data_IF_086418479267
#
_entry.id   IF_086418479267
#
_cell.length_a   1.000
_cell.length_b   1.000
_cell.length_c   1.000
_cell.angle_alpha   90.00
_cell.angle_beta   90.00
_cell.angle_gamma   90.00
#
_symmetry.space_group_name_H-M   'P 1'
#
loop_
_entity.id
_entity.type
_entity.pdbx_description
1 polymer ?
#
# COMPACT_ATOMS: atom_id res chain seq x y z
N UNK A 1 1.19 -28.87 7.44
CA UNK A 1 0.78 -28.47 6.47
C UNK A 1 1.13 -27.26 6.03
N UNK A 2 2.78 -27.08 5.43
CA UNK A 2 2.72 -27.06 4.30
C UNK A 2 2.66 -25.33 3.73
N UNK A 3 3.27 -25.10 2.80
CA UNK A 3 3.54 -23.30 2.52
C UNK A 3 2.49 -23.41 1.23
N UNK A 4 1.73 -22.49 1.71
CA UNK A 4 0.91 -21.94 -0.10
C UNK A 4 1.76 -21.32 -0.95
N UNK A 5 2.88 -21.85 -0.93
CA UNK A 5 3.64 -21.27 -2.72
C UNK A 5 3.51 -21.62 -3.35
N UNK A 6 3.07 -21.53 -4.75
CA UNK A 6 2.66 -21.71 -6.19
C UNK A 6 1.38 -22.18 -6.38
N UNK A 7 0.17 -21.38 -6.54
CA UNK A 7 -0.96 -21.71 -6.46
C UNK A 7 -1.40 -21.18 -8.71
N UNK A 8 -0.13 -20.64 -9.06
CA UNK A 8 0.02 -20.23 -10.11
C UNK A 8 1.83 -20.73 -10.52
N UNK A 9 1.77 -21.61 -11.80
CA UNK A 9 3.07 -22.20 -12.67
C UNK A 9 3.73 -21.07 -12.98
N UNK A 10 4.91 -20.96 -12.98
CA UNK A 10 5.83 -19.90 -13.72
C UNK A 10 5.01 -19.40 -14.83
N UNK A 11 5.08 -20.28 -16.07
CA UNK A 11 4.14 -20.07 -17.35
C UNK A 11 2.90 -19.27 -16.97
N UNK A 12 1.97 -19.40 -15.81
CA UNK A 12 1.04 -18.48 -15.44
C UNK A 12 1.13 -17.36 -14.90
N UNK A 13 2.15 -17.43 -14.20
CA UNK A 13 2.75 -15.92 -13.66
C UNK A 13 3.23 -15.21 -14.85
N UNK A 14 3.90 -15.65 -15.77
CA UNK A 14 4.79 -14.75 -16.92
C UNK A 14 4.07 -14.66 -17.83
N UNK A 15 3.07 -14.79 -17.96
CA UNK A 15 2.04 -14.92 -18.79
C UNK A 15 0.35 -13.66 -18.77
N UNK A 16 0.28 -13.89 -16.97
CA UNK A 16 -0.20 -13.25 -16.42
C UNK A 16 0.46 -11.42 -16.48
N UNK A 17 2.20 -11.37 -16.24
CA UNK A 17 2.52 -10.21 -16.09
C UNK A 17 2.68 -9.52 -17.77
N UNK A 18 2.50 -10.56 -18.95
CA UNK A 18 2.69 -9.58 -20.58
C UNK A 18 1.33 -9.45 -20.74
N UNK A 19 0.43 -10.27 -20.07
CA UNK A 19 -0.63 -9.57 -20.46
C UNK A 19 -1.21 -8.32 -19.58
N UNK A 20 -0.90 -8.03 -18.53
CA UNK A 20 -0.82 -6.86 -17.63
C UNK A 20 0.11 -5.54 -18.69
N UNK A 21 1.30 -5.63 -19.31
CA UNK A 21 2.32 -5.45 -19.61
C UNK A 21 1.60 -4.98 -21.11
N UNK A 22 1.09 -5.88 -21.83
CA UNK A 22 0.17 -5.22 -23.02
C UNK A 22 -0.86 -4.79 -22.87
N UNK A 23 -1.79 -4.63 -21.90
CA UNK A 23 -2.98 -3.69 -21.50
C UNK A 23 -2.74 -2.43 -21.22
N UNK A 24 -1.63 -2.15 -20.88
CA UNK A 24 -0.68 -0.86 -20.07
C UNK A 24 -0.30 -0.21 -21.63
N UNK A 25 0.29 -0.93 -22.70
CA UNK A 25 0.93 -0.58 -23.61
C UNK A 25 -0.21 -0.07 -24.96
N UNK A 26 -1.34 -1.16 -24.94
CA UNK A 26 -2.30 -0.92 -25.59
C UNK A 26 -2.95 0.36 -25.57
N UNK A 27 -3.17 0.84 -24.17
CA UNK A 27 -4.01 1.94 -23.77
C UNK A 27 -2.97 3.50 -23.42
N UNK A 28 -3.10 4.88 -24.00
CA UNK A 28 -3.67 4.62 -25.31
C UNK A 28 -2.66 4.71 -26.97
N UNK A 29 -4.10 4.45 -27.79
CA UNK A 29 -3.00 3.38 -29.03
C UNK A 29 -2.61 4.39 -29.54
N UNK A 30 -0.91 3.57 -30.07
CA UNK A 30 0.24 4.59 -30.41
C UNK A 30 0.93 4.65 -29.22
N UNK A 31 0.95 4.18 -28.02
CA UNK A 31 1.67 4.27 -27.22
C UNK A 31 2.99 3.85 -27.60
N UNK A 32 3.34 2.57 -28.11
CA UNK A 32 4.51 1.90 -28.13
C UNK A 32 5.02 2.33 -28.97
N UNK A 33 4.70 2.91 -30.07
CA UNK A 33 5.08 4.34 -31.25
C UNK A 33 6.07 5.59 -30.74
N UNK A 34 4.82 6.26 -30.14
CA UNK A 34 5.36 7.22 -29.09
C UNK A 34 6.35 7.23 -28.44
N UNK A 35 6.67 5.81 -27.26
CA UNK A 35 7.70 5.86 -26.10
C UNK A 35 9.31 6.26 -27.26
N UNK A 36 9.52 6.18 -28.52
CA UNK A 36 10.59 6.29 -28.62
C UNK A 36 11.04 8.00 -28.95
N UNK A 37 10.11 8.28 -29.24
CA UNK A 37 10.35 9.71 -29.73
C UNK A 37 9.77 11.01 -29.17
N UNK A 38 8.38 10.84 -28.50
CA UNK A 38 7.77 11.45 -27.65
C UNK A 38 8.11 11.45 -26.38
N UNK A 39 8.56 13.22 -25.71
CA UNK A 39 8.75 12.83 -23.74
C UNK A 39 7.90 12.52 -22.99
N UNK A 40 6.67 12.80 -24.02
CA UNK A 40 4.81 12.73 -23.12
C UNK A 40 4.52 12.08 -22.87
N UNK A 41 4.85 10.89 -24.22
CA UNK A 41 4.36 9.46 -23.85
C UNK A 41 5.18 8.41 -23.02
N UNK A 42 5.93 9.42 -22.16
CA UNK A 42 6.32 8.94 -20.71
C UNK A 42 5.60 9.02 -19.61
N UNK A 43 4.94 10.53 -20.02
CA UNK A 43 3.76 10.28 -18.83
C UNK A 43 2.42 9.37 -18.99
N UNK A 44 2.22 9.57 -20.47
CA UNK A 44 1.11 9.05 -20.52
C UNK A 44 1.32 7.24 -20.47
N UNK A 45 2.47 6.85 -20.34
CA UNK A 45 2.70 5.44 -19.69
C UNK A 45 2.96 5.40 -18.17
N UNK A 46 3.06 6.69 -16.86
CA UNK A 46 3.12 6.71 -16.24
C UNK A 46 1.82 6.71 -15.67
N UNK A 47 0.52 7.24 -16.62
CA UNK A 47 -1.02 7.75 -16.53
C UNK A 47 -1.38 6.08 -16.91
N UNK A 48 -1.29 5.37 -17.29
CA UNK A 48 -1.53 4.19 -18.10
C UNK A 48 -1.59 3.34 -16.51
N UNK A 49 -0.17 3.03 -16.33
CA UNK A 49 0.37 2.35 -15.16
C UNK A 49 -0.28 2.36 -14.04
N UNK A 50 -0.56 3.73 -13.37
CA UNK A 50 -1.22 3.87 -12.60
C UNK A 50 -2.84 3.84 -12.46
N UNK A 51 -3.34 3.90 -13.66
CA UNK A 51 -5.04 3.04 -13.86
C UNK A 51 -4.95 1.32 -13.71
N UNK A 52 -4.20 1.01 -13.92
CA UNK A 52 -3.88 -0.70 -14.23
C UNK A 52 -3.45 -1.67 -12.28
N UNK A 53 -2.69 -0.26 -12.03
CA UNK A 53 -2.21 -0.61 -10.42
C UNK A 53 -3.57 -0.52 -9.67
N UNK A 54 -4.39 0.29 -9.97
CA UNK A 54 -5.77 0.65 -9.29
C UNK A 54 -6.73 -0.36 -9.29
N UNK A 55 -6.53 -0.52 -10.65
CA UNK A 55 -7.40 -1.65 -11.40
C UNK A 55 -7.31 -3.29 -10.51
N UNK A 56 -5.99 -3.59 -10.59
CA UNK A 56 -5.78 -4.99 -10.25
C UNK A 56 -5.49 -4.68 -8.46
N UNK A 57 -5.38 -3.77 -8.05
CA UNK A 57 -5.85 -3.74 -6.54
C UNK A 57 -6.98 -3.72 -6.19
N UNK A 58 -8.37 -3.57 -7.38
CA UNK A 58 -9.66 -3.75 -6.72
C UNK A 58 -9.47 -4.46 -7.11
N UNK A 59 -9.15 -5.88 -7.99
CA UNK A 59 -9.75 -7.34 -8.37
C UNK A 59 -9.47 -8.13 -7.43
N UNK A 60 -7.86 -7.93 -6.42
CA UNK A 60 -7.22 -8.22 -5.55
C UNK A 60 -7.96 -8.01 -4.19
N UNK A 61 -8.92 -6.94 -3.95
CA UNK A 61 -9.59 -6.74 -3.11
C UNK A 61 -10.80 -7.83 -2.94
N UNK A 62 -11.59 -8.13 -4.28
CA UNK A 62 -12.96 -8.50 -4.44
C UNK A 62 -12.72 -9.84 -4.50
N UNK A 63 -11.42 -10.61 -5.11
CA UNK A 63 -10.82 -12.11 -4.87
C UNK A 63 -10.64 -12.27 -3.29
N UNK A 64 -10.22 -11.61 -2.90
CA UNK A 64 -10.16 -11.96 -1.16
C UNK A 64 -11.27 -11.55 -0.31
N UNK A 65 -12.27 -11.03 -1.07
CA UNK A 65 -13.42 -11.19 0.08
C UNK A 65 -14.35 -12.56 -0.52
N UNK A 66 -14.15 -12.81 -2.01
CA UNK A 66 -14.58 -13.90 -2.56
C UNK A 66 -14.04 -15.29 -1.88
N UNK A 67 -12.43 -15.33 -1.61
CA UNK A 67 -12.15 -16.28 -1.00
C UNK A 67 -12.55 -16.50 0.35
N UNK A 68 -13.14 -15.41 1.27
CA UNK A 68 -14.02 -15.16 2.46
C UNK A 68 -14.70 -15.64 2.38
N UNK A 69 -15.78 -15.12 1.40
CA UNK A 69 -17.27 -15.44 1.48
C UNK A 69 -16.83 -17.18 0.60
N UNK A 70 -16.38 -17.79 0.66
CA UNK A 70 -15.82 -19.06 0.38
C UNK A 70 -15.22 -20.15 1.39
N UNK A 71 -15.17 -19.01 3.00
CA UNK A 71 -15.17 -19.88 3.71
C UNK A 71 -13.14 -20.26 4.36
N UNK A 72 -12.44 -19.73 3.21
CA UNK A 72 -11.19 -19.51 3.72
C UNK A 72 -10.48 -18.47 4.41
N UNK A 73 -9.48 -19.15 5.22
CA UNK A 73 -9.35 -18.21 6.86
C UNK A 73 -8.37 -16.75 6.42
N UNK A 74 -8.54 -15.99 7.27
CA UNK A 74 -7.72 -14.84 7.02
C UNK A 74 -5.81 -15.76 7.54
N UNK A 75 -5.86 -16.28 7.86
CA UNK A 75 -4.08 -17.29 7.93
C UNK A 75 -3.83 -17.33 6.84
N UNK A 76 -4.95 -18.24 6.11
CA UNK A 76 -4.32 -18.85 4.67
C UNK A 76 -4.13 -17.73 3.03
N UNK A 77 -5.80 -16.80 3.80
CA UNK A 77 -4.54 -15.24 3.06
C UNK A 77 -3.74 -14.53 2.84
N UNK A 78 -3.01 -14.57 4.43
CA UNK A 78 -2.26 -13.87 4.49
C UNK A 78 -0.49 -14.45 4.53
N UNK A 79 -1.18 -16.26 4.33
CA UNK A 79 0.16 -16.60 4.05
C UNK A 79 0.33 -16.72 2.35
N UNK A 80 -0.88 -16.33 1.74
CA UNK A 80 -0.99 -16.79 0.06
C UNK A 80 -0.48 -15.37 -0.21
N UNK A 81 -0.48 -14.64 0.46
CA UNK A 81 -0.16 -13.19 0.53
C UNK A 81 1.11 -12.56 0.68
N UNK A 82 1.57 -13.14 1.05
CA UNK A 82 3.10 -13.06 1.50
C UNK A 82 3.16 -11.58 3.23
N UNK A 83 1.94 -12.28 3.56
CA UNK A 83 1.51 -11.04 4.63
C UNK A 83 0.99 -12.01 5.84
N UNK A 84 1.33 -10.80 6.69
CA UNK A 84 0.46 -11.74 8.54
C UNK A 84 -0.48 -12.08 8.17
N UNK A 85 -1.75 -13.01 8.97
CA UNK A 85 -2.84 -13.07 9.19
C UNK A 85 -3.79 -11.35 9.42
N UNK A 86 -2.82 -10.76 10.50
CA UNK A 86 -3.52 -9.50 10.66
C UNK A 86 -3.65 -8.39 10.15
N UNK A 87 -1.99 -8.18 9.38
CA UNK A 87 -2.22 -7.23 7.91
C UNK A 87 -2.66 -7.88 6.59
N UNK A 88 -3.27 -8.76 6.35
CA UNK A 88 -4.39 -9.44 5.81
C UNK A 88 -6.11 -9.13 5.59
N UNK A 89 -5.77 -9.20 7.34
CA UNK A 89 -7.22 -8.56 8.00
C UNK A 89 -7.57 -7.48 8.05
N UNK A 90 -6.56 -6.51 8.09
CA UNK A 90 -6.53 -4.98 8.03
C UNK A 90 -6.73 -4.61 6.60
N UNK A 91 -6.15 -5.40 5.62
CA UNK A 91 -6.26 -4.79 4.05
C UNK A 91 -7.38 -5.17 3.64
N UNK A 92 -7.95 -6.54 4.07
CA UNK A 92 -8.79 -6.74 3.02
C UNK A 92 -10.34 -7.47 3.62
N UNK A 93 -10.02 -6.99 4.98
CA UNK A 93 -11.18 -7.44 5.76
C UNK A 93 -12.46 -6.21 5.38
N UNK A 94 -13.54 -6.39 5.58
CA UNK A 94 -14.93 -5.15 6.37
C UNK A 94 -14.57 -4.77 7.41
N UNK A 95 -14.39 -3.09 7.76
CA UNK A 95 -14.40 -3.08 9.25
C UNK A 95 -15.51 -3.70 9.91
N UNK A 96 -15.16 -4.49 10.65
CA UNK A 96 -15.95 -5.31 11.11
C UNK A 96 -15.39 -4.89 13.31
N UNK A 97 -16.74 -4.53 13.39
CA UNK A 97 -17.23 -3.99 15.23
C UNK A 97 -16.00 -4.60 15.85
N UNK A 98 -15.54 -4.24 16.85
CA UNK A 98 -14.19 -4.49 17.80
C UNK A 98 -14.71 -5.58 18.24
N UNK A 99 -14.08 -6.60 18.40
CA UNK A 99 -13.95 -7.85 19.42
C UNK A 99 -13.94 -7.13 20.67
N UNK A 100 -14.42 -7.16 22.10
CA UNK A 100 -14.48 -6.66 23.39
C UNK A 100 -13.15 -7.53 24.11
N UNK A 101 -12.21 -7.33 23.95
CA UNK A 101 -10.75 -7.91 24.55
C UNK A 101 -9.72 -7.34 24.62
N UNK A 102 -9.90 -5.63 23.96
CA UNK A 102 -8.00 -4.83 24.65
C UNK A 102 -8.44 -4.00 24.90
N UNK A 103 -7.87 -3.59 26.19
CA UNK A 103 -8.11 -2.62 27.45
C UNK A 103 -6.99 -1.32 27.16
N UNK A 104 -7.21 -0.78 25.83
CA UNK A 104 -6.43 0.90 25.30
C UNK A 104 -8.36 1.38 24.95
N UNK A 105 -9.12 2.07 23.98
CA UNK A 105 -9.80 2.94 23.65
C UNK A 105 -9.65 2.12 22.08
N UNK A 106 -10.17 1.92 21.23
CA UNK A 106 -9.97 1.71 20.10
C UNK A 106 -9.75 2.68 18.91
N UNK A 107 -8.35 3.37 18.96
CA UNK A 107 -7.85 4.08 17.86
C UNK A 107 -8.66 3.76 16.80
N UNK A 108 -9.62 4.96 16.24
CA UNK A 108 -9.83 4.66 14.71
C UNK A 108 -8.65 3.93 13.77
N UNK A 109 -9.11 3.53 13.15
CA UNK A 109 -8.00 2.99 11.63
C UNK A 109 -8.39 3.10 10.69
N UNK A 110 -7.70 3.89 9.36
CA UNK A 110 -8.59 3.98 8.07
C UNK A 110 -7.31 3.50 7.06
N UNK A 111 -7.97 2.51 6.25
CA UNK A 111 -7.09 2.78 4.90
C UNK A 111 -7.44 4.08 3.74
N UNK A 112 -5.99 4.21 3.43
CA UNK A 112 -6.17 5.03 2.52
C UNK A 112 -5.80 5.08 0.95
N UNK A 113 -6.31 4.77 -0.02
CA UNK A 113 -6.58 3.82 -1.36
C UNK A 113 -7.76 4.94 -2.08
N UNK A 114 -7.37 4.74 -3.56
CA UNK A 114 -5.85 4.10 -3.87
C UNK A 114 -5.24 5.66 -3.63
N UNK A 115 -3.76 5.16 -3.83
CA UNK A 115 -2.86 5.68 -3.64
C UNK A 115 -1.56 5.65 -4.54
N UNK A 116 -0.81 6.96 -5.03
CA UNK A 116 0.18 6.81 -6.11
C UNK A 116 1.59 7.15 -5.65
N UNK A 117 2.41 6.99 -6.07
CA UNK A 117 3.97 7.60 -5.58
C UNK A 117 4.39 8.97 -6.20
N UNK A 118 3.06 9.41 -6.43
CA UNK A 118 3.21 10.91 -6.49
C UNK A 118 1.58 11.71 -5.89
N UNK A 119 0.88 11.23 -5.11
CA UNK A 119 0.06 12.05 -4.52
C UNK A 119 -0.42 11.31 -2.81
N UNK A 120 0.50 10.20 -2.56
CA UNK A 120 0.72 9.48 -1.19
C UNK A 120 1.02 10.42 -0.34
N UNK A 121 2.33 11.03 -0.53
CA UNK A 121 2.74 12.37 0.31
C UNK A 121 2.08 13.47 0.47
N UNK A 122 1.12 13.83 -0.10
CA UNK A 122 0.11 14.85 -0.22
C UNK A 122 -0.99 14.08 0.96
N UNK A 123 -1.72 13.14 0.45
CA UNK A 123 -2.75 12.70 1.23
C UNK A 123 -1.99 12.41 2.48
N UNK A 124 -0.95 11.76 2.79
CA UNK A 124 -0.16 11.63 4.51
C UNK A 124 -0.11 12.74 5.08
N UNK A 125 0.46 14.08 4.36
CA UNK A 125 0.80 15.18 4.75
C UNK A 125 -0.92 15.74 5.35
N UNK A 126 -2.15 15.98 4.45
CA UNK A 126 -3.33 16.09 4.76
C UNK A 126 -3.59 15.69 6.27
N UNK A 127 -3.60 13.88 6.42
CA UNK A 127 -4.01 13.05 7.13
C UNK A 127 -3.38 13.48 8.48
N UNK A 128 -1.98 13.46 8.41
CA UNK A 128 -0.89 13.75 9.47
C UNK A 128 -1.17 14.48 10.11
N UNK A 129 -1.81 16.25 9.68
CA UNK A 129 -2.02 17.78 10.20
C UNK A 129 -3.74 16.97 11.10
N UNK A 130 -4.42 15.96 10.35
CA UNK A 130 -5.88 16.12 11.19
C UNK A 130 -5.35 14.61 12.18
N UNK A 131 -4.38 14.43 12.79
CA UNK A 131 -3.83 13.61 13.68
C UNK A 131 -3.92 12.33 13.20
N UNK A 132 -3.75 11.59 12.03
CA UNK A 132 -3.81 10.53 11.84
C UNK A 132 -2.39 9.75 11.33
N UNK A 133 -1.61 8.97 12.28
CA UNK A 133 -0.53 8.76 12.49
C UNK A 133 -0.67 7.11 11.32
N UNK A 134 0.80 7.19 10.70
CA UNK A 134 1.07 6.18 9.63
C UNK A 134 1.30 5.09 10.37
N UNK A 135 0.71 3.81 9.85
CA UNK A 135 1.28 2.91 10.90
C UNK A 135 1.45 1.24 9.82
N UNK A 136 1.07 1.29 9.01
CA UNK A 136 1.22 0.40 8.00
C UNK A 136 1.10 0.72 6.43
N UNK A 137 1.59 0.17 5.58
CA UNK A 137 1.57 0.67 4.08
C UNK A 137 1.42 -0.14 2.80
N UNK A 138 1.16 -0.03 1.81
CA UNK A 138 1.54 -1.48 0.67
C UNK A 138 1.59 -0.13 -0.43
N UNK A 139 2.31 -1.00 -1.81
CA UNK A 139 2.24 -0.15 -3.26
C UNK A 139 1.79 0.83 -3.39
N UNK A 140 0.00 0.58 -2.92
CA UNK A 140 -0.50 1.54 -2.94
C UNK A 140 -1.97 2.13 -2.24
N UNK A 141 -1.56 1.52 -0.73
CA UNK A 141 -2.33 1.97 -0.09
C UNK A 141 -1.68 2.37 1.28
N UNK A 142 -1.71 3.38 2.26
CA UNK A 142 -1.38 3.09 3.63
C UNK A 142 -2.65 3.12 4.45
N UNK A 143 -2.25 2.67 5.85
CA UNK A 143 -2.86 2.15 7.16
C UNK A 143 -2.47 3.27 8.07
N UNK A 144 -3.20 4.35 8.58
CA UNK A 144 -3.11 5.81 9.14
C UNK A 144 -4.31 4.68 10.34
N UNK A 145 -3.96 5.35 11.77
CA UNK A 145 -4.57 5.19 12.87
C UNK A 145 -4.79 6.73 13.63
N UNK A 146 -5.91 6.49 14.18
CA UNK A 146 -6.18 8.05 15.03
C UNK A 146 -5.72 8.46 15.98
N UNK A 147 -4.79 9.93 16.53
CA UNK A 147 -3.80 10.19 17.21
C UNK A 147 -4.28 11.48 17.96
N UNK A 148 -4.13 11.79 18.81
CA UNK A 148 -4.09 13.09 19.47
C UNK A 148 -3.38 14.04 19.36
N UNK A 149 -2.13 13.68 18.06
CA UNK A 149 -1.17 14.68 17.90
C UNK A 149 -1.40 15.10 16.54
N UNK A 150 -0.37 15.62 15.89
CA UNK A 150 -0.02 16.02 14.46
C UNK A 150 0.83 14.96 14.00
N UNK A 151 1.45 14.78 12.72
CA UNK A 151 2.23 13.78 12.35
C UNK A 151 2.96 14.32 11.43
N UNK A 152 4.29 14.22 11.24
CA UNK A 152 5.32 14.52 9.95
C UNK A 152 5.55 13.23 8.90
N UNK A 153 4.71 12.98 7.66
CA UNK A 153 5.73 11.70 7.04
C UNK A 153 6.25 12.09 6.17
N UNK A 154 7.39 10.92 6.01
CA UNK A 154 8.69 11.35 5.13
C UNK A 154 8.85 9.76 4.22
N UNK A 155 8.87 9.85 2.99
CA UNK A 155 9.15 8.83 2.03
C UNK A 155 10.64 9.24 2.10
N UNK A 156 11.45 8.17 1.97
CA UNK A 156 13.18 8.45 1.97
C UNK A 156 13.21 7.11 0.60
N UNK A 157 14.10 7.44 -0.46
CA UNK A 157 14.86 6.31 -1.32
C UNK A 157 15.86 5.59 -0.24
N UNK A 158 15.62 3.91 -0.16
CA UNK A 158 16.21 3.26 0.25
C UNK A 158 17.97 3.64 0.02
N UNK A 159 18.55 3.74 1.27
CA UNK A 159 19.94 4.09 1.19
C UNK A 159 20.93 3.23 2.38
N UNK A 160 22.12 2.44 2.44
CA UNK A 160 22.52 2.37 3.75
C UNK A 160 23.25 3.49 4.63
N UNK A 161 22.57 2.77 5.60
CA UNK A 161 22.81 4.06 6.74
C UNK A 161 21.77 4.85 6.76
N UNK A 162 20.47 5.31 5.90
CA UNK A 162 19.55 6.43 6.08
C UNK A 162 18.98 5.91 7.42
N UNK A 163 18.31 4.55 8.01
CA UNK A 163 17.91 4.79 9.20
C UNK A 163 18.17 5.12 10.24
N UNK A 164 20.25 5.14 10.78
CA UNK A 164 20.32 5.77 11.98
C UNK A 164 20.16 6.91 11.44
N UNK A 165 20.56 7.42 10.56
CA UNK A 165 20.27 9.21 10.03
C UNK A 165 18.63 9.78 10.75
N UNK A 166 17.69 9.20 10.16
CA UNK A 166 16.77 9.33 10.34
C UNK A 166 15.83 9.35 11.84
N UNK A 167 16.34 8.21 12.60
CA UNK A 167 16.24 8.11 13.75
C UNK A 167 16.81 9.47 14.74
N UNK A 168 17.96 9.29 14.69
CA UNK A 168 19.07 10.44 14.85
C UNK A 168 18.35 11.96 15.01
N UNK A 169 17.69 11.99 13.73
CA UNK A 169 16.59 13.03 13.55
C UNK A 169 15.25 13.37 13.84
N UNK A 170 14.99 11.91 14.79
CA UNK A 170 13.72 11.90 15.34
C UNK A 170 12.51 11.41 14.25
N UNK A 171 13.03 10.55 13.65
CA UNK A 171 12.27 9.80 12.36
C UNK A 171 12.29 8.38 13.18
N UNK A 172 10.97 7.75 12.87
CA UNK A 172 10.65 6.28 13.06
C UNK A 172 10.29 5.80 11.95
N UNK A 173 10.99 4.67 11.75
CA UNK A 173 10.62 3.94 10.30
C UNK A 173 9.11 2.87 10.93
N UNK A 174 8.30 2.96 9.97
CA UNK A 174 6.99 2.65 10.23
C UNK A 174 6.75 0.43 9.96
N UNK A 175 7.43 0.18 8.85
CA UNK A 175 7.94 -1.35 8.99
C UNK A 175 9.20 -1.29 8.41
N UNK A 176 9.73 -2.94 8.59
CA UNK A 176 10.97 -3.30 7.91
C UNK A 176 11.08 -3.70 6.31
N UNK A 177 9.92 -3.81 5.72
CA UNK A 177 9.95 -4.00 4.05
C UNK A 177 10.26 -2.63 3.87
N UNK A 178 11.88 -2.72 2.83
CA UNK A 178 12.26 -1.44 2.72
C UNK A 178 12.51 -1.26 1.37
N UNK A 179 11.68 -1.38 -0.14
CA UNK A 179 12.33 -1.53 -1.29
C UNK A 179 11.68 -1.08 -2.33
N UNK A 180 11.70 0.34 -2.86
CA UNK A 180 13.04 0.76 -2.90
C UNK A 180 12.78 1.78 -1.89
N UNK A 181 11.50 1.75 -1.51
CA UNK A 181 11.27 3.21 -0.04
C UNK A 181 11.62 2.49 1.23
N UNK A 182 11.37 3.51 2.02
CA UNK A 182 11.19 3.56 3.61
C UNK A 182 10.06 4.69 3.53
N UNK A 183 9.35 4.58 4.33
CA UNK A 183 7.85 5.30 5.45
C UNK A 183 8.48 5.71 6.53
N UNK A 184 8.62 7.19 7.08
CA UNK A 184 9.41 7.15 8.10
C UNK A 184 7.87 8.14 8.46
N UNK A 185 7.89 8.29 9.96
CA UNK A 185 6.95 9.07 10.91
C UNK A 185 7.63 9.33 12.31
N UNK A 186 6.88 10.95 12.41
CA UNK A 186 7.39 12.14 13.20
C UNK A 186 6.31 12.64 14.26
N UNK A 187 6.35 12.45 15.46
CA UNK A 187 5.04 13.60 16.35
C UNK A 187 5.22 14.83 16.14
N UNK A 188 4.87 15.84 15.74
CA UNK A 188 5.12 17.46 15.66
C UNK A 188 4.45 17.80 17.26
N UNK A 189 3.67 16.94 18.22
CA UNK A 189 3.17 17.72 19.10
C UNK A 189 2.34 18.49 19.58
N UNK A 190 1.48 18.42 18.18
CA UNK A 190 0.42 19.13 17.93
C UNK A 190 -0.61 18.99 17.88
N UNK A 191 -1.70 19.82 18.22
CA UNK A 191 -3.44 19.20 18.53
C UNK A 191 -3.83 19.36 17.27
N UNK A 192 -4.42 17.46 16.60
CA UNK A 192 -5.21 17.59 15.22
C UNK A 192 -5.53 19.07 14.68
N UNK A 193 -5.82 18.84 14.06
CA UNK A 193 -6.79 20.14 12.86
C UNK A 193 -7.84 19.83 12.63
N UNK A 194 -8.95 20.84 12.70
CA UNK A 194 -10.57 20.21 12.73
C UNK A 194 -10.63 19.89 11.55
#
# INVERSE_FOLDING_TARGET
>A
MSPTTGLLTDAEVQALRDAVTEAVLATPAGMRESLADDPEAALRLVAATRVAAEETSRLLREAAAGARAAGHSWDTLGKLLGVSKQAAQQRFGTPSRPDPGETTGPRERKVLSPLTSLDEMAVLTEHGRKGWELVDYGTLFHVVEESDVQWEHYRHPWSPGARRRMEAEGWTLVKTMTFPWGYYKRSLDLPPEA
#
